data_IF_340133609364
#
_entry.id   IF_340133609364
#
_cell.length_a   1.000
_cell.length_b   1.000
_cell.length_c   1.000
_cell.angle_alpha   90.00
_cell.angle_beta   90.00
_cell.angle_gamma   90.00
#
_symmetry.space_group_name_H-M   'P 1'
#
loop_
_entity.id
_entity.type
_entity.pdbx_description
1 polymer ?
#
# COMPACT_ATOMS: atom_id res chain seq x y z
N UNK A 1 -15.60 -6.70 11.46
CA UNK A 1 -15.61 -6.94 12.66
C UNK A 1 -15.61 -6.62 13.45
N UNK A 2 -16.62 -6.76 14.68
CA UNK A 2 -16.25 -6.05 16.43
C UNK A 2 -15.50 -7.20 16.99
N UNK A 3 -14.61 -6.44 17.72
CA UNK A 3 -13.77 -7.49 18.42
C UNK A 3 -15.01 -7.40 20.04
N UNK A 4 -14.82 -8.54 21.61
CA UNK A 4 -15.18 -8.38 22.54
C UNK A 4 -15.22 -7.20 23.06
N UNK A 5 -13.69 -6.70 23.19
CA UNK A 5 -13.49 -5.55 23.79
C UNK A 5 -14.00 -3.88 22.96
N UNK A 6 -14.70 -4.25 21.66
CA UNK A 6 -15.00 -2.98 21.18
C UNK A 6 -14.55 -2.31 20.30
N UNK A 7 -13.36 -2.69 19.82
CA UNK A 7 -12.48 -2.30 18.70
C UNK A 7 -13.07 -3.13 17.28
N UNK A 8 -13.38 -2.32 16.63
CA UNK A 8 -13.59 -2.57 14.91
C UNK A 8 -12.33 -2.74 14.00
N UNK A 9 -12.26 -4.06 13.89
CA UNK A 9 -11.68 -4.46 12.20
C UNK A 9 -12.16 -4.14 10.99
N UNK A 10 -11.44 -3.23 10.25
CA UNK A 10 -11.85 -3.15 9.26
C UNK A 10 -10.65 -3.52 7.83
N UNK A 11 -11.21 -4.86 6.94
CA UNK A 11 -10.79 -5.22 5.83
C UNK A 11 -10.81 -4.40 4.74
N UNK A 12 -9.30 -4.28 3.81
CA UNK A 12 -9.13 -3.38 3.00
C UNK A 12 -9.67 -3.83 1.59
N UNK A 13 -8.79 -5.11 1.93
CA UNK A 13 -9.26 -6.05 0.53
C UNK A 13 -10.39 -7.05 0.69
N UNK A 14 -11.15 -6.70 -0.49
CA UNK A 14 -12.37 -7.34 0.07
C UNK A 14 -12.82 -8.06 -1.19
N UNK A 15 -13.55 -9.31 -1.13
CA UNK A 15 -13.87 -9.95 -2.54
C UNK A 15 -15.17 -9.12 -3.37
N UNK A 16 -16.24 -8.64 -2.64
CA UNK A 16 -17.43 -8.15 -3.25
C UNK A 16 -16.81 -6.46 -3.06
N UNK A 17 -16.88 -5.37 -4.32
CA UNK A 17 -16.92 -4.23 -3.44
C UNK A 17 -17.84 -3.64 -4.97
N UNK A 18 -18.29 -2.52 -4.75
CA UNK A 18 -19.50 -1.40 -5.56
C UNK A 18 -18.82 -0.82 -6.49
N UNK A 19 -17.62 -0.70 -6.31
CA UNK A 19 -16.71 0.42 -7.04
C UNK A 19 -16.58 1.75 -6.71
N UNK A 20 -17.43 2.42 -5.54
CA UNK A 20 -16.58 3.27 -5.03
C UNK A 20 -16.44 2.72 -3.20
N UNK A 21 -14.77 2.61 -3.41
CA UNK A 21 -14.46 1.78 -1.98
C UNK A 21 -14.81 2.62 -0.86
N UNK A 22 -15.13 4.37 -1.58
CA UNK A 22 -15.35 5.11 0.20
C UNK A 22 -16.64 4.73 0.61
N UNK A 23 -17.25 4.74 -0.28
CA UNK A 23 -18.63 4.63 0.58
C UNK A 23 -18.76 3.26 1.18
N UNK A 24 -18.03 1.89 -0.09
CA UNK A 24 -18.24 0.80 0.59
C UNK A 24 -17.37 0.76 2.21
N UNK A 25 -16.06 1.30 2.33
CA UNK A 25 -15.85 1.21 3.49
C UNK A 25 -16.58 2.20 4.64
N UNK A 26 -17.12 3.19 4.12
CA UNK A 26 -18.57 3.69 5.12
C UNK A 26 -19.10 2.93 5.51
N UNK A 27 -19.79 2.13 4.73
CA UNK A 27 -21.04 1.07 5.21
C UNK A 27 -20.61 0.31 6.45
N UNK A 28 -19.67 -0.29 6.30
CA UNK A 28 -18.76 -1.52 7.00
C UNK A 28 -18.82 -0.94 8.14
N UNK A 29 -18.23 0.36 8.55
CA UNK A 29 -17.67 0.96 9.65
C UNK A 29 -19.08 1.63 10.63
N UNK A 30 -19.88 1.94 9.67
CA UNK A 30 -21.27 2.43 10.15
C UNK A 30 -21.64 1.03 10.51
N UNK A 31 -22.29 0.37 10.17
CA UNK A 31 -22.79 -1.14 10.27
C UNK A 31 -22.17 -1.71 11.64
N UNK A 32 -20.53 -1.61 12.26
CA UNK A 32 -19.96 -2.32 12.66
C UNK A 32 -20.61 -1.34 13.81
N UNK A 33 -19.93 0.10 14.19
CA UNK A 33 -20.40 0.71 14.64
C UNK A 33 -21.88 0.45 15.82
N UNK A 34 -22.67 -0.12 14.69
CA UNK A 34 -24.24 -0.61 15.37
C UNK A 34 -24.10 -1.81 15.84
N UNK A 35 -22.99 -2.85 15.60
CA UNK A 35 -23.15 -4.16 15.97
C UNK A 35 -22.71 -4.44 17.20
N UNK A 36 -23.55 -5.38 18.45
CA UNK A 36 -22.49 -5.57 19.84
C UNK A 36 -21.44 -5.52 19.73
N UNK A 37 -20.44 -5.76 20.59
CA UNK A 37 -18.54 -6.38 20.66
C UNK A 37 -19.05 -7.98 20.34
N UNK A 38 -18.04 -7.68 19.79
CA UNK A 38 -17.77 -9.63 19.66
C UNK A 38 -18.84 -10.29 18.52
N UNK A 39 -19.69 -9.27 17.91
CA UNK A 39 -20.47 -9.56 17.24
C UNK A 39 -20.28 -10.30 15.50
N UNK A 40 -21.04 -10.84 14.99
CA UNK A 40 -20.85 -10.36 13.33
C UNK A 40 -21.53 -9.55 12.69
N UNK A 41 -20.69 -8.56 12.14
CA UNK A 41 -21.20 -7.57 11.57
C UNK A 41 -21.89 -7.69 10.49
N UNK A 42 -22.82 -7.82 9.53
CA UNK A 42 -23.70 -7.68 8.41
C UNK A 42 -23.55 -6.23 7.18
N UNK A 43 -22.60 -6.67 6.31
CA UNK A 43 -22.63 -5.43 5.52
C UNK A 43 -23.15 -6.15 4.15
N UNK A 44 -23.80 -4.99 3.50
CA UNK A 44 -24.73 -5.15 2.14
C UNK A 44 -23.70 -5.24 1.40
N UNK A 45 -24.43 -6.12 0.18
CA UNK A 45 -23.07 -5.98 -0.89
C UNK A 45 -23.09 -5.37 -1.59
N UNK A 46 -23.68 -3.97 -1.80
CA UNK A 46 -24.10 -2.79 -2.28
C UNK A 46 -24.22 -1.69 -1.30
N UNK A 47 -23.60 -0.88 -1.07
CA UNK A 47 -23.95 0.39 0.02
C UNK A 47 -25.14 1.19 -0.08
N UNK A 48 -25.68 1.08 -1.22
CA UNK A 48 -26.73 2.76 -1.52
C UNK A 48 -26.17 3.74 -0.94
N UNK A 49 -26.86 5.01 -0.61
CA UNK A 49 -26.94 6.22 -0.74
C UNK A 49 -26.68 6.55 0.81
N UNK A 50 -25.60 6.92 0.74
CA UNK A 50 -24.94 7.45 2.37
C UNK A 50 -24.03 8.27 2.10
N UNK A 51 -22.94 8.65 3.44
CA UNK A 51 -21.80 8.91 3.77
C UNK A 51 -20.77 8.23 3.09
N UNK A 52 -19.87 8.98 2.13
CA UNK A 52 -18.50 8.39 2.17
C UNK A 52 -17.56 8.36 3.62
N UNK A 53 -15.81 8.35 3.22
CA UNK A 53 -15.37 7.45 3.97
C UNK A 53 -14.61 9.15 4.94
N UNK A 54 -14.42 9.64 3.97
CA UNK A 54 -14.17 11.13 4.84
C UNK A 54 -15.21 11.87 5.06
N UNK A 55 -16.55 11.85 4.80
CA UNK A 55 -17.79 11.93 5.76
C UNK A 55 -17.79 11.92 7.43
N UNK A 56 -17.37 10.55 7.87
CA UNK A 56 -17.21 9.70 9.05
C UNK A 56 -15.63 9.92 9.48
N UNK A 57 -15.04 10.78 9.14
CA UNK A 57 -13.50 10.67 9.65
C UNK A 57 -13.27 11.96 10.28
N UNK A 58 -12.57 12.13 11.25
CA UNK A 58 -11.90 13.56 12.11
C UNK A 58 -10.73 13.41 10.52
N UNK A 59 -10.32 15.12 10.21
CA UNK A 59 -9.31 15.27 9.78
C UNK A 59 -8.00 14.61 10.89
N UNK A 60 -6.83 14.45 10.46
CA UNK A 60 -5.49 14.15 10.93
C UNK A 60 -4.50 13.28 10.65
N UNK A 61 -3.83 13.12 11.38
CA UNK A 61 -2.37 12.64 11.03
C UNK A 61 -3.00 10.55 11.20
N UNK A 62 -3.03 9.95 9.99
CA UNK A 62 -3.15 8.69 10.27
C UNK A 62 -1.73 8.11 10.71
N UNK A 63 -1.78 6.83 12.07
CA UNK A 63 -0.94 6.39 12.65
C UNK A 63 -0.99 5.13 11.78
N UNK A 64 0.33 4.69 11.02
CA UNK A 64 0.37 3.26 10.62
C UNK A 64 1.28 2.79 11.33
N UNK A 65 0.78 1.57 12.39
CA UNK A 65 1.50 0.44 12.49
C UNK A 65 1.66 -0.71 11.89
N UNK A 66 2.93 -0.98 11.52
CA UNK A 66 3.12 -2.73 11.00
C UNK A 66 3.34 -3.38 11.85
N UNK A 67 2.03 -4.94 11.70
CA UNK A 67 2.63 -6.25 12.13
C UNK A 67 3.21 -6.55 11.57
N UNK A 68 4.36 -7.14 11.92
CA UNK A 68 4.98 -8.62 11.59
C UNK A 68 4.47 -9.69 11.56
N UNK A 69 3.96 -10.35 12.66
CA UNK A 69 2.87 -11.49 12.73
C UNK A 69 1.34 -11.24 12.89
N UNK A 70 0.65 -12.12 12.81
CA UNK A 70 -0.78 -12.32 13.24
C UNK A 70 -1.22 -12.04 14.48
N UNK A 71 -0.68 -11.76 15.54
CA UNK A 71 -0.84 -11.91 15.95
C UNK A 71 -1.78 -10.85 16.84
N UNK A 72 -1.65 -9.67 15.97
CA UNK A 72 -3.12 -8.64 15.94
C UNK A 72 -4.17 -9.15 15.86
N UNK A 73 -4.39 -9.95 15.79
CA UNK A 73 -5.72 -10.86 14.84
C UNK A 73 -6.29 -11.62 16.58
N UNK A 74 -5.34 -12.29 17.07
CA UNK A 74 -5.98 -12.61 17.81
C UNK A 74 -6.80 -12.05 19.48
N UNK A 75 -7.39 -12.33 19.72
CA UNK A 75 -8.39 -12.18 21.35
C UNK A 75 -7.29 -11.73 22.38
N UNK A 76 -6.81 -11.86 23.21
CA UNK A 76 -5.99 -11.70 24.77
C UNK A 76 -6.34 -13.00 25.32
N UNK A 77 -7.53 -13.88 25.50
CA UNK A 77 -7.89 -15.26 25.59
C UNK A 77 -7.68 -16.68 24.74
N UNK A 78 -7.79 -15.89 23.68
CA UNK A 78 -7.55 -17.26 22.43
C UNK A 78 -5.75 -17.86 21.89
N UNK A 79 -5.22 -16.63 22.55
CA UNK A 79 -3.42 -17.04 22.37
C UNK A 79 -3.53 -18.79 23.33
N UNK A 80 -4.02 -19.28 23.87
CA UNK A 80 -3.43 -20.10 25.19
C UNK A 80 -3.69 -21.47 24.46
N UNK A 81 -5.03 -21.70 23.41
CA UNK A 81 -5.00 -22.48 22.21
C UNK A 81 -3.80 -23.19 21.78
N UNK A 82 -3.37 -24.85 22.08
CA UNK A 82 -2.32 -24.95 20.99
C UNK A 82 -2.65 -25.32 19.44
N UNK A 83 -3.64 -25.35 18.98
CA UNK A 83 -3.89 -25.21 18.00
C UNK A 83 -4.38 -24.07 16.96
N UNK A 84 -4.61 -23.17 18.14
CA UNK A 84 -4.46 -21.21 17.44
C UNK A 84 -3.07 -21.53 17.73
N UNK A 85 -2.00 -21.36 18.30
CA UNK A 85 -0.64 -21.94 18.36
C UNK A 85 0.26 -22.09 17.00
N UNK A 86 -0.39 -23.26 16.82
CA UNK A 86 0.19 -24.23 15.60
C UNK A 86 -0.11 -23.40 14.17
N UNK A 87 -1.02 -23.21 14.03
CA UNK A 87 -1.82 -22.42 12.94
C UNK A 87 -1.64 -20.93 12.88
N UNK A 88 -1.23 -20.18 13.83
CA UNK A 88 -0.80 -18.93 13.96
C UNK A 88 1.15 -19.01 13.85
N UNK A 89 1.78 -20.00 14.47
CA UNK A 89 3.48 -19.97 13.59
C UNK A 89 3.34 -20.68 12.13
N UNK A 90 2.45 -21.39 11.44
CA UNK A 90 2.25 -21.25 10.17
C UNK A 90 1.98 -20.78 9.35
N UNK A 91 1.09 -19.76 9.75
CA UNK A 91 0.93 -17.95 8.83
C UNK A 91 1.77 -17.27 9.36
N UNK A 92 2.74 -17.00 10.19
CA UNK A 92 3.49 -16.38 10.34
C UNK A 92 4.66 -16.77 9.66
N UNK A 93 5.18 -17.84 9.45
CA UNK A 93 6.20 -18.49 8.24
C UNK A 93 5.88 -17.96 7.51
N UNK A 94 4.80 -17.59 6.65
CA UNK A 94 4.52 -17.99 5.75
C UNK A 94 4.52 -15.75 4.84
N UNK A 95 4.88 -15.34 6.07
CA UNK A 95 5.54 -13.85 5.94
C UNK A 95 6.53 -13.39 5.15
N UNK A 96 6.37 -12.35 4.26
CA UNK A 96 7.74 -11.85 3.39
C UNK A 96 8.03 -10.56 4.71
N UNK A 97 9.61 -10.53 5.04
CA UNK A 97 9.82 -9.85 6.20
C UNK A 97 9.58 -8.31 5.08
N UNK A 98 8.86 -7.56 5.93
CA UNK A 98 8.82 -5.99 5.31
C UNK A 98 9.36 -5.18 6.13
N UNK A 99 9.51 -4.02 5.53
CA UNK A 99 9.78 -2.78 6.94
C UNK A 99 9.10 -1.50 5.96
N UNK A 100 8.99 -0.41 6.59
CA UNK A 100 8.27 0.47 6.33
C UNK A 100 9.85 1.35 6.58
N UNK A 101 9.89 2.46 5.14
CA UNK A 101 10.73 3.12 5.34
C UNK A 101 10.74 4.30 5.54
N UNK A 102 11.70 5.10 5.80
CA UNK A 102 11.70 6.72 6.80
C UNK A 102 11.44 7.64 5.96
N UNK A 103 12.88 7.34 5.26
CA UNK A 103 13.09 8.24 4.13
C UNK A 103 11.60 8.94 2.66
N UNK A 104 10.95 7.83 3.15
CA UNK A 104 9.75 8.32 2.24
C UNK A 104 8.39 7.87 2.75
N UNK A 105 7.47 9.14 2.72
CA UNK A 105 5.98 8.21 3.23
C UNK A 105 4.80 6.76 2.13
N UNK A 106 4.71 5.93 3.31
CA UNK A 106 4.23 4.81 2.17
C UNK A 106 5.25 3.98 1.49
N UNK A 107 6.51 4.28 1.50
CA UNK A 107 7.72 3.29 1.12
C UNK A 107 7.85 2.16 1.89
N UNK A 108 7.42 0.61 1.35
CA UNK A 108 7.97 -0.33 2.00
C UNK A 108 9.40 -1.39 1.40
N UNK A 109 10.21 -1.69 2.42
CA UNK A 109 10.93 -2.58 1.65
C UNK A 109 10.92 -3.78 2.21
N UNK A 110 10.55 -5.05 0.97
CA UNK A 110 9.79 -6.03 1.12
C UNK A 110 11.36 -7.48 0.66
N UNK A 111 11.55 -8.50 1.39
CA UNK A 111 12.24 -9.30 0.89
C UNK A 111 11.49 -10.85 0.41
N UNK A 112 11.71 -10.88 -0.97
CA UNK A 112 11.50 -12.40 -1.18
C UNK A 112 12.55 -13.01 -1.40
N UNK A 113 12.12 -14.53 -1.86
CA UNK A 113 13.12 -15.30 -1.64
C UNK A 113 14.31 -15.20 -2.58
N UNK A 114 14.24 -14.59 -3.89
CA UNK A 114 15.49 -14.44 -4.87
C UNK A 114 15.84 -13.18 -4.53
N UNK A 115 14.74 -11.96 -4.30
CA UNK A 115 15.44 -10.55 -4.24
C UNK A 115 14.79 -9.81 -3.49
N UNK A 116 14.71 -8.40 -3.33
CA UNK A 116 13.91 -7.75 -2.41
C UNK A 116 13.51 -6.63 -3.29
N UNK A 117 12.18 -6.01 -3.02
CA UNK A 117 11.50 -5.13 -3.39
C UNK A 117 11.95 -3.83 -2.71
N UNK A 118 11.91 -2.61 -3.04
CA UNK A 118 11.07 -1.53 -2.95
C UNK A 118 9.63 -1.14 -3.72
N UNK A 119 8.46 -0.97 -2.63
CA UNK A 119 7.09 -0.50 -3.11
C UNK A 119 6.79 0.78 -2.68
N UNK A 120 6.83 1.66 -3.51
CA UNK A 120 6.15 3.26 -3.10
C UNK A 120 4.62 3.80 -3.32
N UNK A 121 4.06 3.91 -2.37
CA UNK A 121 2.51 4.30 -2.91
C UNK A 121 2.75 5.60 -2.94
N UNK A 122 2.59 6.48 -4.31
CA UNK A 122 2.37 7.77 -4.20
C UNK A 122 1.57 8.17 -3.90
N UNK A 123 1.52 9.71 -3.36
CA UNK A 123 -0.07 10.36 -2.48
C UNK A 123 -0.63 11.26 -3.65
N UNK A 124 0.41 11.38 -4.89
CA UNK A 124 -0.29 12.22 -6.17
C UNK A 124 -1.20 11.86 -6.65
N UNK A 125 -1.59 12.70 -7.41
CA UNK A 125 -2.79 11.91 -8.87
C UNK A 125 -2.06 10.86 -9.82
N UNK A 126 -2.55 10.43 -10.53
CA UNK A 126 -2.16 9.36 -11.11
C UNK A 126 -1.61 9.84 -12.54
N UNK A 127 -1.93 10.95 -13.08
CA UNK A 127 -1.82 11.52 -14.01
C UNK A 127 -0.48 12.14 -14.16
N UNK A 128 -0.58 13.05 -12.86
CA UNK A 128 0.91 13.85 -12.43
C UNK A 128 1.81 12.70 -12.26
N UNK A 129 1.83 11.82 -10.93
CA UNK A 129 2.83 10.90 -10.96
C UNK A 129 3.63 10.11 -12.35
N UNK A 130 2.48 9.52 -12.87
CA UNK A 130 3.13 9.11 -14.15
C UNK A 130 4.07 9.38 -15.19
N UNK A 131 3.46 11.06 -15.12
CA UNK A 131 4.12 12.24 -15.99
C UNK A 131 5.39 12.40 -15.37
N UNK A 132 5.36 12.79 -14.30
CA UNK A 132 6.82 12.64 -12.91
C UNK A 132 7.57 11.41 -13.30
N UNK A 133 7.03 10.29 -13.56
CA UNK A 133 8.18 9.15 -13.24
C UNK A 133 8.36 9.20 -15.04
N UNK A 134 7.58 9.34 -15.74
CA UNK A 134 7.91 9.69 -17.04
C UNK A 134 9.12 10.40 -17.82
N UNK A 135 8.83 11.68 -17.00
CA UNK A 135 10.52 12.62 -17.30
C UNK A 135 11.99 11.74 -16.71
N UNK A 136 11.82 10.94 -15.06
CA UNK A 136 12.72 10.48 -15.08
C UNK A 136 12.99 9.33 -15.67
N UNK A 137 12.41 8.57 -16.27
CA UNK A 137 12.46 7.32 -17.11
C UNK A 137 13.20 8.18 -18.20
N UNK A 138 13.02 9.20 -18.80
CA UNK A 138 13.58 9.68 -19.98
C UNK A 138 15.09 10.45 -19.36
N UNK A 139 15.27 10.88 -18.44
CA UNK A 139 16.31 11.18 -18.17
C UNK A 139 17.40 9.93 -17.67
N UNK A 140 16.99 8.97 -17.62
CA UNK A 140 18.17 7.81 -17.07
C UNK A 140 17.61 7.87 -15.72
N UNK A 141 16.76 8.63 -14.72
CA UNK A 141 17.16 8.80 -13.50
C UNK A 141 15.71 7.59 -12.92
N UNK A 142 15.10 7.43 -13.15
CA UNK A 142 14.33 6.20 -12.90
C UNK A 142 14.36 5.19 -11.96
N UNK A 143 15.71 4.74 -11.61
CA UNK A 143 16.11 3.62 -10.79
C UNK A 143 16.92 4.13 -9.11
N UNK A 144 16.67 3.79 -8.48
CA UNK A 144 17.04 3.89 -7.11
C UNK A 144 18.82 4.08 -6.87
N UNK A 145 19.42 3.23 -7.69
CA UNK A 145 21.02 2.67 -7.92
C UNK A 145 21.38 2.27 -8.59
N UNK A 146 22.27 1.48 -8.53
CA UNK A 146 22.94 0.79 -9.06
C UNK A 146 23.01 -0.48 -9.03
N UNK A 147 22.91 -1.10 -9.56
CA UNK A 147 22.29 -3.04 -9.82
C UNK A 147 20.81 -2.55 -9.35
N UNK A 148 19.72 -2.15 -9.45
CA UNK A 148 18.58 -1.69 -8.85
C UNK A 148 17.91 -1.72 -10.29
N UNK A 149 16.48 -2.35 -10.60
CA UNK A 149 15.89 -2.72 -11.60
C UNK A 149 14.19 -2.00 -11.35
N UNK A 150 13.89 -0.92 -12.25
CA UNK A 150 12.19 -0.73 -12.37
C UNK A 150 11.81 -2.07 -12.62
N UNK A 151 10.90 -2.22 -11.93
CA UNK A 151 9.76 -3.96 -12.61
C UNK A 151 9.02 -3.33 -12.70
N UNK A 152 8.11 -2.69 -12.62
CA UNK A 152 7.12 -1.91 -13.34
C UNK A 152 6.61 -1.33 -11.94
N UNK A 153 4.90 -0.84 -12.15
CA UNK A 153 3.81 -0.10 -11.16
C UNK A 153 2.80 -1.00 -11.21
N UNK A 154 1.97 -0.84 -9.85
CA UNK A 154 0.53 -1.35 -9.87
C UNK A 154 -0.52 -0.35 -9.69
N UNK A 155 -1.37 -0.02 -9.74
CA UNK A 155 -2.59 0.59 -9.27
C UNK A 155 -3.21 -0.05 -8.52
N UNK A 156 -3.49 0.66 -6.61
CA UNK A 156 -4.60 0.08 -6.58
C UNK A 156 -5.28 1.59 -6.05
N UNK A 157 -6.53 1.36 -5.37
CA UNK A 157 -7.57 2.38 -5.09
C UNK A 157 -7.18 3.99 -5.56
N UNK A 158 -6.77 4.09 -7.28
CA UNK A 158 -6.38 5.09 -7.97
C UNK A 158 -5.01 6.05 -7.24
N UNK A 159 -4.11 4.80 -7.05
CA UNK A 159 -2.66 5.27 -7.01
C UNK A 159 -1.94 4.38 -7.49
N UNK A 160 -0.77 5.41 -7.61
CA UNK A 160 0.61 4.26 -8.50
C UNK A 160 1.27 4.10 -7.64
N UNK A 161 1.95 2.62 -7.91
CA UNK A 161 2.88 2.37 -6.79
C UNK A 161 4.11 1.35 -7.48
N UNK A 162 5.32 2.23 -8.05
CA UNK A 162 5.88 2.26 -8.39
C UNK A 162 6.91 0.98 -7.61
N UNK A 163 7.64 0.19 -8.31
CA UNK A 163 8.44 -1.31 -8.09
C UNK A 163 9.70 -1.19 -8.55
N UNK A 164 10.89 -1.41 -7.40
CA UNK A 164 12.10 -1.64 -7.97
C UNK A 164 12.01 -3.03 -7.19
N UNK A 165 12.90 -3.88 -8.31
CA UNK A 165 14.05 -4.86 -7.87
C UNK A 165 14.83 -4.74 -7.36
N UNK A 166 15.40 -5.05 -5.98
CA UNK A 166 16.46 -4.40 -5.88
C UNK A 166 17.58 -5.70 -5.36
N UNK A 167 19.08 -5.92 -5.09
CA UNK A 167 19.42 -6.72 -4.85
C UNK A 167 19.12 -7.55 -3.36
N UNK A 168 19.29 -8.74 -3.16
CA UNK A 168 18.41 -9.67 -1.52
C UNK A 168 19.40 -9.48 -0.75
N UNK A 169 20.70 -9.40 -0.57
CA UNK A 169 21.08 -8.87 0.60
C UNK A 169 20.99 -7.94 2.15
N UNK A 170 21.17 -6.88 0.96
CA UNK A 170 21.00 -5.48 1.69
C UNK A 170 20.01 -5.32 2.38
N UNK A 171 19.71 -5.12 4.03
CA UNK A 171 18.44 -4.54 4.41
C UNK A 171 17.85 -3.21 4.46
N UNK A 172 16.84 -3.41 5.01
CA UNK A 172 16.03 -1.82 4.60
C UNK A 172 16.70 -0.59 5.29
N UNK A 173 17.54 -0.27 5.98
CA UNK A 173 18.01 0.24 6.43
C UNK A 173 19.32 0.71 5.39
N UNK A 174 19.61 -0.02 4.53
CA UNK A 174 20.46 0.29 3.58
C UNK A 174 19.74 0.93 1.92
N UNK A 175 18.93 0.75 2.28
CA UNK A 175 18.16 1.21 1.00
C UNK A 175 17.52 2.77 1.49
N UNK A 176 17.31 3.38 2.66
CA UNK A 176 17.10 4.59 3.39
C UNK A 176 17.43 5.76 2.49
N UNK A 177 19.18 6.03 2.20
CA UNK A 177 19.75 7.11 1.52
C UNK A 177 19.50 7.06 -0.46
N UNK A 178 18.89 5.98 -0.56
CA UNK A 178 18.60 6.05 -1.91
C UNK A 178 17.40 6.20 -2.30
N UNK A 179 16.29 5.67 -1.43
CA UNK A 179 14.76 5.97 -1.61
C UNK A 179 14.69 7.49 -1.01
N UNK A 180 15.41 8.21 -0.29
CA UNK A 180 15.68 9.35 0.22
C UNK A 180 16.08 10.24 -0.87
N UNK A 181 17.24 10.12 -2.12
CA UNK A 181 17.40 10.75 -3.38
C UNK A 181 16.45 10.53 -4.04
N UNK A 182 15.86 9.11 -4.35
CA UNK A 182 14.87 9.03 -5.29
C UNK A 182 13.74 10.05 -5.07
N UNK A 183 13.45 10.03 -4.01
CA UNK A 183 11.73 10.90 -3.64
C UNK A 183 12.36 12.46 -3.76
N UNK A 184 13.73 12.79 -3.62
CA UNK A 184 13.73 13.71 -4.20
C UNK A 184 13.65 14.43 -5.70
N UNK A 185 14.35 13.75 -6.46
CA UNK A 185 14.00 13.25 -7.48
C UNK A 185 12.84 13.66 -8.28
N UNK A 186 11.70 12.91 -7.52
CA UNK A 186 10.57 12.95 -7.80
C UNK A 186 9.76 13.97 -7.52
N UNK A 187 10.04 14.68 -6.78
CA UNK A 187 9.49 15.65 -6.03
C UNK A 187 9.65 16.71 -7.40
N UNK A 188 10.76 16.94 -7.44
CA UNK A 188 11.75 18.27 -8.56
C UNK A 188 10.83 17.51 -10.18
N UNK A 189 10.33 16.18 -10.68
CA UNK A 189 10.15 16.01 -11.46
C UNK A 189 8.74 16.09 -11.40
N UNK A 190 7.98 16.23 -10.39
CA UNK A 190 6.50 16.43 -10.04
C UNK A 190 5.79 17.82 -10.16
N UNK A 191 6.93 18.76 -9.78
CA UNK A 191 7.10 20.15 -9.72
C UNK A 191 6.76 20.49 -11.19
N UNK A 192 7.34 19.62 -12.07
CA UNK A 192 7.33 20.70 -13.47
C UNK A 192 6.47 20.37 -14.01
N UNK A 193 5.18 21.16 -14.24
CA UNK A 193 4.03 21.02 -14.96
C UNK A 193 4.07 21.41 -16.91
N UNK A 194 5.20 21.72 -17.09
CA UNK A 194 5.65 21.27 -18.69
C UNK A 194 5.18 20.34 -19.54
N UNK A 195 4.31 20.25 -20.75
CA UNK A 195 4.32 19.62 -21.39
C UNK A 195 5.73 18.41 -21.23
N UNK A 196 4.71 17.22 -21.25
CA UNK A 196 5.78 16.06 -21.54
C UNK A 196 6.50 16.19 -23.06
N UNK A 197 7.89 15.79 -23.23
CA UNK A 197 8.52 15.99 -24.62
C UNK A 197 8.68 14.74 -25.08
N UNK A 198 9.30 14.80 -26.37
CA UNK A 198 9.07 13.39 -27.01
C UNK A 198 9.98 12.01 -26.47
N UNK A 199 10.99 12.19 -25.98
CA UNK A 199 11.55 10.83 -24.92
C UNK A 199 10.57 11.22 -23.73
N UNK A 200 10.21 11.84 -22.83
CA UNK A 200 9.17 11.55 -21.66
C UNK A 200 7.92 11.05 -22.14
N UNK A 201 7.13 11.11 -23.18
CA UNK A 201 6.52 10.40 -23.69
C UNK A 201 6.36 9.54 -24.25
N UNK A 202 7.53 8.98 -25.05
CA UNK A 202 7.82 7.26 -25.38
C UNK A 202 8.09 6.42 -23.90
N UNK A 203 9.04 7.30 -22.94
CA UNK A 203 8.82 6.49 -21.81
C UNK A 203 7.53 6.42 -21.11
N UNK A 204 6.75 7.30 -21.30
CA UNK A 204 5.38 6.93 -20.28
C UNK A 204 4.52 5.72 -21.06
N UNK A 205 4.56 5.51 -22.64
CA UNK A 205 3.96 4.63 -23.26
C UNK A 205 5.22 3.20 -22.64
N UNK A 206 5.78 3.28 -21.99
CA UNK A 206 6.84 2.23 -22.21
C UNK A 206 6.36 1.78 -20.48
N UNK A 207 6.29 2.35 -19.38
CA UNK A 207 5.52 2.87 -18.41
C UNK A 207 4.49 1.99 -18.08
N UNK A 208 3.26 2.45 -18.85
CA UNK A 208 2.15 1.78 -18.99
C UNK A 208 2.10 0.58 -19.50
N UNK A 209 3.07 0.27 -20.59
CA UNK A 209 3.25 -0.98 -21.01
C UNK A 209 3.82 -2.08 -19.69
N UNK A 210 4.32 -1.86 -18.71
CA UNK A 210 4.49 -2.58 -17.51
C UNK A 210 3.41 -1.97 -15.97
N UNK A 211 2.58 -1.42 -16.06
CA UNK A 211 1.52 -1.11 -15.24
C UNK A 211 0.34 -2.65 -15.13
N UNK A 212 0.40 -2.89 -13.97
CA UNK A 212 -0.36 -3.90 -13.37
C UNK A 212 -1.62 -3.16 -12.82
N UNK A 213 -3.23 -4.14 -12.68
CA UNK A 213 -4.28 -3.11 -11.65
C UNK A 213 -4.07 -4.37 -10.75
N UNK A 214 -4.19 -3.95 -9.59
CA UNK A 214 -4.51 -4.97 -8.53
C UNK A 214 -6.44 -4.51 -8.41
N UNK A 215 -7.19 -5.21 -8.37
CA UNK A 215 -8.24 -5.63 -7.86
C UNK A 215 -8.80 -6.12 -6.39
#
# INVERSE_FOLDING_TARGET
MTKPDGRIFVGLQRHVQSGDVSRDLAVAILSALQTEPGGTVAVPALPGEGPRLQDILVDGVLDITMHDTFEFWLDADAADDPNVKASLERANASIYPTVRLASARAAYWCRVPEKSHVRWVLPDDEDAALNALSRLGAAGELLLGEGTKFAGMFRAHGRLVPVWDIPREPEAAEWEAAVADFAKRYTDALADESPLDGPARRAKQGLLGRQLTLR
#
